data_IF_148823651202
#
_entry.id   IF_148823651202
#
_cell.length_a   1.000
_cell.length_b   1.000
_cell.length_c   1.000
_cell.angle_alpha   90.00
_cell.angle_beta   90.00
_cell.angle_gamma   90.00
#
_symmetry.space_group_name_H-M   'P 1'
#
loop_
_entity.id
_entity.type
_entity.pdbx_description
1 polymer ?
#
# COMPACT_ATOMS: atom_id res chain seq x y z
N UNK A 1 -35.04 -51.36 -38.07
CA UNK A 1 -34.24 -50.56 -38.70
C UNK A 1 -34.23 -49.61 -37.57
N UNK A 2 -33.77 -49.29 -36.56
CA UNK A 2 -33.75 -48.38 -35.74
C UNK A 2 -32.63 -47.68 -35.09
N UNK A 3 -31.58 -47.54 -35.40
CA UNK A 3 -30.08 -47.26 -34.93
C UNK A 3 -29.67 -45.73 -35.43
N UNK A 4 -30.59 -44.85 -35.66
CA UNK A 4 -30.16 -43.62 -36.35
C UNK A 4 -30.92 -42.30 -35.39
N UNK A 5 -31.26 -42.29 -34.36
CA UNK A 5 -32.37 -41.46 -33.84
C UNK A 5 -31.62 -41.30 -32.48
N UNK A 6 -31.07 -41.99 -32.10
CA UNK A 6 -30.18 -42.00 -30.70
C UNK A 6 -28.70 -41.22 -30.47
N UNK A 7 -28.41 -40.83 -31.71
CA UNK A 7 -26.80 -39.91 -32.14
C UNK A 7 -26.92 -38.19 -31.78
N UNK A 8 -28.49 -38.02 -32.37
CA UNK A 8 -28.45 -36.44 -32.45
C UNK A 8 -29.03 -36.01 -31.24
N UNK A 9 -29.65 -36.27 -30.43
CA UNK A 9 -29.76 -35.82 -28.95
C UNK A 9 -28.61 -35.37 -28.52
N UNK A 10 -27.86 -36.30 -28.19
CA UNK A 10 -26.41 -36.36 -27.49
C UNK A 10 -25.47 -35.18 -27.99
N UNK A 11 -25.56 -35.22 -29.12
CA UNK A 11 -24.94 -33.99 -29.86
C UNK A 11 -25.32 -32.56 -29.52
N UNK A 12 -26.21 -32.39 -29.16
CA UNK A 12 -27.43 -30.97 -28.77
C UNK A 12 -26.92 -30.52 -27.27
N UNK A 13 -26.95 -31.63 -26.38
CA UNK A 13 -26.60 -31.49 -24.66
C UNK A 13 -25.18 -30.82 -24.47
N UNK A 14 -24.16 -31.62 -25.69
CA UNK A 14 -22.49 -31.14 -25.67
C UNK A 14 -22.32 -29.82 -26.01
N UNK A 15 -23.14 -29.16 -27.35
CA UNK A 15 -23.34 -28.07 -27.52
C UNK A 15 -23.76 -26.74 -26.33
N UNK A 16 -24.63 -27.36 -26.13
CA UNK A 16 -25.42 -25.68 -24.61
C UNK A 16 -24.38 -25.75 -23.46
N UNK A 17 -23.28 -27.13 -22.89
CA UNK A 17 -22.39 -26.98 -21.68
C UNK A 17 -21.20 -26.34 -22.43
N UNK A 18 -21.10 -26.74 -23.16
CA UNK A 18 -19.84 -26.25 -24.07
C UNK A 18 -20.03 -24.57 -24.42
N UNK A 19 -21.30 -24.44 -24.66
CA UNK A 19 -21.34 -22.78 -25.32
C UNK A 19 -21.39 -21.34 -23.88
N UNK A 20 -21.57 -22.17 -22.84
CA UNK A 20 -21.11 -21.04 -21.67
C UNK A 20 -20.77 -20.69 -20.96
N UNK A 21 -19.03 -21.36 -20.70
CA UNK A 21 -17.96 -20.82 -20.19
C UNK A 21 -16.84 -20.92 -21.27
N UNK A 22 -16.83 -19.31 -21.36
CA UNK A 22 -15.32 -18.29 -21.80
C UNK A 22 -16.50 -17.37 -22.59
N UNK A 23 -17.17 -16.33 -22.02
CA UNK A 23 -17.26 -15.02 -22.55
C UNK A 23 -15.48 -14.41 -22.01
N UNK A 24 -14.52 -14.60 -22.66
CA UNK A 24 -13.57 -13.55 -22.34
C UNK A 24 -14.43 -12.45 -21.73
N UNK A 25 -13.74 -11.63 -20.10
CA UNK A 25 -14.32 -10.86 -19.64
C UNK A 25 -13.13 -9.49 -20.70
N UNK A 26 -14.01 -8.65 -21.31
CA UNK A 26 -13.41 -8.18 -21.99
C UNK A 26 -12.15 -7.12 -20.93
N UNK A 27 -11.27 -7.49 -20.80
CA UNK A 27 -9.77 -7.00 -20.36
C UNK A 27 -9.68 -6.05 -21.29
N UNK A 28 -9.98 -5.52 -22.26
CA UNK A 28 -9.66 -4.25 -22.74
C UNK A 28 -10.68 -2.77 -22.70
N UNK A 29 -10.89 -2.39 -21.20
CA UNK A 29 -11.00 -0.74 -21.29
C UNK A 29 -9.99 0.12 -22.02
N UNK A 30 -9.85 0.37 -23.14
CA UNK A 30 -8.95 1.37 -23.56
C UNK A 30 -8.53 2.33 -22.86
N UNK A 31 -7.39 3.16 -22.68
CA UNK A 31 -7.46 3.90 -21.61
C UNK A 31 -7.79 5.32 -22.38
N UNK A 32 -8.81 6.08 -21.36
CA UNK A 32 -9.70 7.10 -21.35
C UNK A 32 -8.56 8.04 -20.93
N UNK A 33 -8.00 8.57 -22.34
CA UNK A 33 -7.05 10.07 -22.07
C UNK A 33 -7.46 10.83 -21.07
N UNK A 34 -8.28 11.36 -21.34
CA UNK A 34 -8.86 12.50 -20.20
C UNK A 34 -9.00 12.14 -19.13
N UNK A 35 -9.14 10.58 -18.83
CA UNK A 35 -8.99 10.30 -16.73
C UNK A 35 -7.53 10.10 -16.78
N UNK A 36 -6.93 9.77 -17.44
CA UNK A 36 -5.59 9.58 -16.92
C UNK A 36 -4.79 10.78 -16.98
N UNK A 37 -5.20 12.14 -17.64
CA UNK A 37 -4.48 13.27 -17.80
C UNK A 37 -4.92 13.75 -16.49
N UNK A 38 -6.27 14.09 -15.73
CA UNK A 38 -6.71 14.39 -15.10
C UNK A 38 -6.31 13.84 -13.44
N UNK A 39 -6.09 12.59 -13.80
CA UNK A 39 -4.75 12.15 -12.32
C UNK A 39 -3.46 12.32 -12.26
N UNK A 40 -2.93 12.43 -13.72
CA UNK A 40 -1.55 12.95 -13.76
C UNK A 40 -1.38 14.38 -13.08
N UNK A 41 -2.38 15.27 -13.86
CA UNK A 41 -2.74 16.65 -12.74
C UNK A 41 -2.58 16.70 -11.55
N UNK A 42 -3.68 15.82 -11.06
CA UNK A 42 -4.27 16.05 -9.63
C UNK A 42 -2.79 15.46 -9.07
N UNK A 43 -2.06 14.43 -8.99
CA UNK A 43 -0.75 13.92 -8.19
C UNK A 43 0.68 15.14 -8.61
N UNK A 44 0.33 15.84 -9.56
CA UNK A 44 1.16 17.02 -9.98
C UNK A 44 0.69 17.64 -8.95
N UNK A 45 0.07 18.51 -8.54
CA UNK A 45 -0.34 19.39 -8.52
C UNK A 45 -0.41 19.27 -7.27
N UNK A 46 -0.94 18.14 -6.03
CA UNK A 46 -0.67 17.97 -5.06
C UNK A 46 0.72 17.22 -4.29
N UNK A 47 1.52 17.07 -5.26
CA UNK A 47 2.74 16.52 -4.82
C UNK A 47 3.48 17.69 -5.36
N UNK A 48 3.04 18.76 -5.80
CA UNK A 48 3.76 20.33 -5.89
C UNK A 48 3.71 21.29 -4.52
N UNK A 49 2.30 20.84 -4.18
CA UNK A 49 1.45 21.66 -2.75
C UNK A 49 2.22 21.20 -1.92
N UNK A 50 2.57 19.66 -1.22
CA UNK A 50 3.34 19.40 -0.14
C UNK A 50 4.53 19.79 -0.42
N UNK A 51 5.56 19.75 -1.33
CA UNK A 51 6.69 19.69 -1.73
C UNK A 51 6.70 20.99 -0.80
N UNK A 52 6.13 22.18 -1.63
CA UNK A 52 5.93 23.59 -1.33
C UNK A 52 6.03 24.11 0.20
N UNK A 53 4.75 23.19 0.97
CA UNK A 53 4.19 23.51 2.26
C UNK A 53 5.77 23.04 3.25
N UNK A 54 6.24 22.04 2.76
CA UNK A 54 7.43 21.08 3.68
C UNK A 54 8.89 21.60 3.14
N UNK A 55 8.92 22.82 2.27
CA UNK A 55 10.19 23.44 1.66
C UNK A 55 11.07 21.87 0.74
N UNK A 56 10.29 20.74 0.59
CA UNK A 56 10.97 20.15 -0.30
C UNK A 56 11.25 20.44 -1.88
N UNK A 57 11.71 19.37 -2.99
CA UNK A 57 11.45 19.31 -3.51
C UNK A 57 10.80 18.08 -4.64
N UNK A 58 9.77 17.69 -5.65
CA UNK A 58 8.88 16.94 -6.34
C UNK A 58 9.65 16.63 -7.33
N UNK A 59 10.15 15.29 -7.41
CA UNK A 59 10.44 14.47 -8.75
C UNK A 59 9.86 13.38 -9.06
N UNK A 60 9.48 13.67 -10.54
CA UNK A 60 8.51 12.55 -10.72
C UNK A 60 9.16 11.02 -10.97
N UNK A 61 8.33 9.94 -10.65
CA UNK A 61 9.34 8.65 -10.48
C UNK A 61 9.10 8.53 -12.73
N UNK A 62 10.23 7.98 -12.89
CA UNK A 62 10.56 8.08 -14.20
C UNK A 62 9.70 6.69 -14.57
N UNK A 63 9.31 5.63 -14.00
CA UNK A 63 8.38 4.41 -14.01
C UNK A 63 6.94 4.52 -14.09
N UNK A 64 6.68 5.49 -13.04
CA UNK A 64 5.24 5.63 -12.40
C UNK A 64 5.05 7.03 -12.73
N UNK A 65 4.11 7.83 -13.52
CA UNK A 65 4.14 9.26 -13.75
C UNK A 65 3.36 9.23 -13.11
N UNK A 66 2.19 9.12 -11.90
CA UNK A 66 1.31 9.33 -10.77
C UNK A 66 2.11 9.59 -9.76
N UNK A 67 3.22 8.89 -9.71
CA UNK A 67 4.21 8.79 -8.39
C UNK A 67 5.31 9.74 -8.18
N UNK A 68 5.33 10.45 -7.25
CA UNK A 68 6.27 11.59 -7.06
C UNK A 68 7.06 11.27 -5.64
N UNK A 69 8.45 11.52 -5.63
CA UNK A 69 9.35 11.51 -4.80
C UNK A 69 9.65 13.14 -4.32
N UNK A 70 9.81 12.79 -3.19
CA UNK A 70 9.57 14.54 -2.71
C UNK A 70 10.72 14.29 -1.09
N UNK A 71 12.06 15.24 -1.33
CA UNK A 71 13.29 15.14 -0.72
C UNK A 71 13.61 16.45 -0.50
N UNK A 72 14.21 16.82 0.55
CA UNK A 72 14.62 18.09 1.14
C UNK A 72 15.98 18.18 0.89
N UNK A 73 16.23 19.62 0.28
CA UNK A 73 17.63 20.02 -0.70
C UNK A 73 18.04 19.64 0.79
N UNK A 74 18.37 20.55 1.54
CA UNK A 74 19.14 20.93 2.63
C UNK A 74 19.36 19.88 3.83
N UNK A 75 18.81 18.59 3.90
CA UNK A 75 18.19 17.97 5.24
C UNK A 75 19.28 16.66 4.76
N UNK A 76 19.88 16.56 5.50
CA UNK A 76 21.02 15.18 5.44
C UNK A 76 20.09 13.90 6.48
N UNK A 77 18.81 14.34 6.98
CA UNK A 77 17.90 13.43 7.53
C UNK A 77 17.70 11.77 6.88
N UNK A 78 17.65 12.06 5.67
CA UNK A 78 17.55 10.37 5.23
C UNK A 78 16.34 10.00 4.77
N UNK A 79 15.57 11.06 4.72
CA UNK A 79 13.88 10.75 5.12
C UNK A 79 13.34 11.40 3.28
N UNK A 80 12.89 9.97 2.81
CA UNK A 80 12.31 9.85 1.39
C UNK A 80 10.53 9.69 1.51
N UNK A 81 9.72 11.00 1.28
CA UNK A 81 8.50 10.72 1.08
C UNK A 81 8.26 10.61 -0.20
N UNK A 82 7.27 9.44 -0.52
CA UNK A 82 6.97 9.00 -2.15
C UNK A 82 5.29 9.21 -1.67
N UNK A 83 5.02 9.92 -2.42
CA UNK A 83 3.22 9.56 -3.04
C UNK A 83 2.80 9.49 -4.36
N UNK A 84 1.55 9.04 -4.16
CA UNK A 84 1.06 8.53 -5.75
C UNK A 84 -0.29 8.28 -6.04
N UNK A 85 -0.97 8.63 -7.05
CA UNK A 85 -2.20 7.50 -6.85
C UNK A 85 -2.46 6.71 -7.78
N UNK A 86 -3.14 5.31 -7.49
CA UNK A 86 -3.28 4.19 -7.69
C UNK A 86 -3.59 3.86 -9.28
N UNK A 87 -4.34 4.67 -9.66
CA UNK A 87 -5.17 4.73 -11.18
C UNK A 87 -3.98 4.28 -11.96
N UNK A 88 -2.75 4.66 -12.25
CA UNK A 88 -1.80 4.31 -13.23
C UNK A 88 -0.62 2.86 -12.65
N UNK A 89 -0.60 2.91 -11.52
CA UNK A 89 0.13 1.84 -10.89
C UNK A 89 -0.39 0.19 -11.60
N UNK A 90 -1.57 -0.01 -11.83
CA UNK A 90 -2.43 -1.22 -12.25
C UNK A 90 -2.76 -1.03 -13.67
N UNK A 91 -2.51 0.05 -14.69
CA UNK A 91 -3.30 -0.23 -15.55
C UNK A 91 -4.81 0.28 -15.58
N UNK A 92 -5.46 0.30 -14.83
CA UNK A 92 -6.57 0.44 -14.71
C UNK A 92 -7.54 1.77 -13.70
N UNK A 93 -8.03 2.41 -14.19
CA UNK A 93 -8.84 3.56 -14.27
C UNK A 93 -10.33 3.06 -13.69
N UNK A 94 -10.44 2.26 -12.85
CA UNK A 94 -11.81 1.79 -12.28
C UNK A 94 -12.39 3.09 -11.32
N UNK A 95 -12.89 3.69 -11.67
CA UNK A 95 -13.65 5.25 -10.72
C UNK A 95 -13.71 5.34 -9.26
N UNK A 96 -13.90 3.64 -8.86
CA UNK A 96 -14.64 3.08 -7.32
C UNK A 96 -13.30 3.52 -6.33
N UNK A 97 -11.95 3.29 -6.43
CA UNK A 97 -10.93 3.61 -5.77
C UNK A 97 -9.72 4.12 -5.87
N UNK A 98 -9.81 5.41 -6.53
CA UNK A 98 -8.85 6.16 -6.89
C UNK A 98 -7.99 6.93 -5.52
N UNK A 99 -7.56 6.11 -4.27
CA UNK A 99 -7.03 5.99 -3.68
C UNK A 99 -5.63 6.77 -3.06
N UNK A 100 -5.45 7.74 -2.70
CA UNK A 100 -4.42 8.88 -2.89
C UNK A 100 -3.07 8.17 -1.72
N UNK A 101 -2.25 7.83 -2.13
CA UNK A 101 -1.15 7.47 -0.70
C UNK A 101 -0.01 8.24 -0.71
N UNK A 102 0.47 7.99 0.67
CA UNK A 102 1.93 8.19 0.60
C UNK A 102 2.77 7.28 1.71
N UNK A 103 3.86 7.10 1.38
CA UNK A 103 4.95 6.15 2.18
C UNK A 103 5.92 7.21 2.18
N UNK A 104 6.65 6.98 3.63
CA UNK A 104 7.91 7.88 4.19
C UNK A 104 8.60 6.42 4.59
N UNK A 105 10.14 6.71 4.09
CA UNK A 105 11.27 6.01 4.07
C UNK A 105 12.22 6.57 5.05
N UNK A 106 13.01 6.20 5.93
CA UNK A 106 13.68 7.29 6.64
C UNK A 106 14.85 6.00 7.62
N UNK A 107 15.57 6.82 8.24
CA UNK A 107 16.41 5.59 9.01
C UNK A 107 15.82 5.18 10.16
N UNK A 108 15.90 3.74 10.78
CA UNK A 108 15.79 3.68 11.95
C UNK A 108 15.76 4.56 13.32
N UNK A 109 14.78 4.03 14.17
CA UNK A 109 14.85 4.91 15.35
C UNK A 109 15.97 5.00 16.18
N UNK A 110 17.04 6.09 16.06
CA UNK A 110 17.84 5.84 17.39
C UNK A 110 18.07 5.30 18.58
N UNK A 111 18.63 4.03 18.21
CA UNK A 111 18.59 3.34 19.76
C UNK A 111 17.98 2.03 19.66
N UNK A 112 17.12 1.92 18.80
CA UNK A 112 16.08 0.97 18.58
C UNK A 112 17.10 -1.07 18.13
N UNK A 113 16.88 -1.43 18.91
CA UNK A 113 18.24 -3.00 19.06
C UNK A 113 18.27 -3.62 17.76
N UNK A 114 19.47 -4.07 17.76
CA UNK A 114 19.72 -4.57 16.51
C UNK A 114 19.74 -5.67 16.80
N UNK A 115 18.98 -6.74 15.23
CA UNK A 115 18.38 -8.05 14.88
C UNK A 115 16.93 -7.57 15.75
N UNK A 116 16.23 -6.92 15.56
CA UNK A 116 15.10 -6.81 15.85
C UNK A 116 14.43 -6.07 14.57
N UNK A 117 12.90 -6.77 14.66
CA UNK A 117 12.48 -6.07 12.97
C UNK A 117 11.11 -6.10 13.35
N UNK A 118 9.70 -5.20 13.82
CA UNK A 118 8.99 -4.72 13.90
C UNK A 118 8.06 -4.90 12.69
N UNK A 119 6.72 -5.50 11.98
CA UNK A 119 6.31 -5.28 10.58
C UNK A 119 4.80 -5.90 11.06
N UNK A 120 3.98 -5.64 9.88
CA UNK A 120 2.85 -6.32 10.04
C UNK A 120 2.86 -7.95 8.99
N UNK A 121 1.79 -9.11 9.65
CA UNK A 121 1.94 -9.99 9.56
C UNK A 121 1.62 -10.08 8.17
N UNK A 122 2.66 -10.99 7.38
CA UNK A 122 2.35 -11.33 5.45
C UNK A 122 1.21 -12.21 5.61
N UNK A 123 0.41 -11.90 4.28
CA UNK A 123 -0.57 -12.71 4.03
C UNK A 123 -0.56 -12.90 2.50
N UNK A 124 -0.25 -13.98 2.27
CA UNK A 124 -0.38 -14.00 0.38
C UNK A 124 -1.58 -13.83 -0.16
N UNK A 125 -1.10 -14.18 -1.35
CA UNK A 125 -2.67 -13.53 -2.25
C UNK A 125 -3.81 -14.81 -2.38
N UNK A 126 -3.27 -16.06 -2.40
CA UNK A 126 -4.09 -17.31 -2.16
C UNK A 126 -4.93 -16.83 -0.46
N UNK A 127 -3.57 -16.77 0.12
CA UNK A 127 -5.00 -16.62 1.52
C UNK A 127 -6.02 -15.59 1.88
N UNK A 128 -5.36 -14.63 1.65
CA UNK A 128 -6.21 -13.26 1.19
C UNK A 128 -7.54 -13.76 0.53
N UNK A 129 -7.27 -14.42 -0.53
CA UNK A 129 -8.38 -14.82 -1.51
C UNK A 129 -9.66 -15.83 -0.92
N UNK A 130 -9.29 -16.59 0.33
CA UNK A 130 -9.70 -17.72 0.63
C UNK A 130 -10.58 -17.79 1.84
N UNK A 131 -9.94 -16.61 2.84
CA UNK A 131 -9.80 -15.88 3.97
C UNK A 131 -9.36 -17.10 4.71
N UNK A 132 -7.84 -17.32 4.77
CA UNK A 132 -7.21 -18.32 5.21
C UNK A 132 -6.39 -17.11 6.53
N UNK A 133 -6.47 -17.85 7.48
CA UNK A 133 -5.19 -17.21 8.55
C UNK A 133 -3.94 -16.60 8.17
N UNK A 134 -3.36 -16.50 7.46
CA UNK A 134 -2.04 -16.12 7.08
C UNK A 134 -1.12 -16.16 8.33
N UNK A 135 0.17 -15.42 8.19
CA UNK A 135 1.19 -15.46 9.72
C UNK A 135 0.25 -14.90 10.40
N UNK A 136 0.47 -15.82 11.59
CA UNK A 136 -0.07 -15.53 12.90
C UNK A 136 0.77 -14.09 13.43
N UNK A 137 0.10 -13.00 14.43
CA UNK A 137 0.95 -12.07 14.79
C UNK A 137 1.55 -12.56 16.29
N UNK A 138 2.59 -12.05 16.70
CA UNK A 138 3.36 -12.10 17.79
C UNK A 138 3.42 -11.56 18.57
N UNK A 139 2.26 -10.07 18.52
CA UNK A 139 1.61 -8.89 19.05
C UNK A 139 0.46 -8.76 18.60
N UNK A 140 -0.62 -8.07 19.59
CA UNK A 140 -1.64 -7.87 19.00
C UNK A 140 -1.69 -6.28 20.10
N UNK A 141 -1.73 -5.01 19.36
CA UNK A 141 -1.83 -3.68 20.63
C UNK A 141 -3.32 -3.69 20.96
N UNK A 142 -3.60 -3.09 22.35
CA UNK A 142 -4.88 -2.44 22.40
C UNK A 142 -5.73 -1.76 21.92
N UNK A 143 -5.39 -1.04 20.46
CA UNK A 143 -5.99 -1.04 19.58
C UNK A 143 -6.19 -1.78 18.26
N UNK A 144 -6.06 -3.24 18.44
CA UNK A 144 -5.91 -3.92 17.73
C UNK A 144 -5.75 -4.40 16.77
N UNK A 145 -4.14 -3.65 16.35
CA UNK A 145 -3.13 -3.33 15.27
C UNK A 145 -2.66 -4.91 15.37
N UNK A 146 -2.38 -5.95 14.55
CA UNK A 146 -1.61 -6.79 14.81
C UNK A 146 0.04 -6.81 13.99
N UNK A 147 1.19 -7.21 14.48
CA UNK A 147 2.36 -7.36 14.62
C UNK A 147 3.00 -8.35 14.56
N UNK A 148 3.71 -8.55 13.82
CA UNK A 148 4.79 -9.51 14.00
C UNK A 148 6.48 -8.85 14.07
N UNK A 149 6.89 -9.27 15.48
CA UNK A 149 8.12 -9.23 15.89
C UNK A 149 9.15 -10.17 15.96
N UNK A 150 10.58 -9.81 14.51
CA UNK A 150 11.49 -10.85 14.76
C UNK A 150 12.65 -10.32 15.82
N UNK A 151 12.79 -11.34 16.66
CA UNK A 151 13.78 -10.77 18.12
C UNK A 151 14.87 -11.58 18.16
N UNK A 152 15.48 -12.02 17.24
CA UNK A 152 16.96 -13.25 17.12
C UNK A 152 18.16 -13.08 18.34
N UNK A 153 17.87 -11.99 18.78
CA UNK A 153 19.11 -11.58 19.99
C UNK A 153 18.17 -11.75 21.47
N UNK A 154 16.72 -12.09 21.72
CA UNK A 154 16.24 -11.89 22.90
C UNK A 154 16.58 -10.05 23.62
N UNK A 155 16.54 -9.47 22.78
CA UNK A 155 16.88 -7.68 22.93
C UNK A 155 15.86 -7.36 23.52
N UNK A 156 16.14 -6.79 24.24
CA UNK A 156 15.04 -5.63 25.43
C UNK A 156 13.94 -4.68 24.57
N UNK A 157 12.47 -4.96 24.39
CA UNK A 157 11.90 -4.00 22.98
C UNK A 157 10.94 -3.51 24.28
N UNK A 158 11.29 -2.12 24.14
CA UNK A 158 9.75 -1.89 25.40
C UNK A 158 8.55 -1.74 24.84
N UNK A 159 8.02 -2.75 24.54
CA UNK A 159 6.54 -3.03 24.33
C UNK A 159 5.30 -2.49 24.43
N UNK A 160 5.36 -1.61 25.48
CA UNK A 160 4.07 -0.43 26.22
C UNK A 160 4.16 0.43 25.22
N UNK A 161 5.72 1.32 24.99
CA UNK A 161 5.90 2.24 24.16
C UNK A 161 6.01 1.95 22.59
N UNK A 162 6.12 0.76 22.69
CA UNK A 162 5.78 0.93 21.01
C UNK A 162 4.20 0.62 20.41
N UNK A 163 3.24 -0.50 21.99
CA UNK A 163 2.02 -0.48 21.87
C UNK A 163 1.15 0.74 21.37
N UNK A 164 1.86 1.48 21.96
CA UNK A 164 1.05 3.08 22.27
C UNK A 164 1.67 3.92 21.31
N UNK A 165 2.86 4.03 20.54
CA UNK A 165 3.08 4.66 19.49
C UNK A 165 2.08 4.05 18.48
N UNK A 166 2.37 3.05 18.41
CA UNK A 166 1.14 2.42 16.92
C UNK A 166 -0.31 2.56 17.29
N UNK A 167 -0.67 2.40 17.97
CA UNK A 167 -2.23 3.02 18.26
C UNK A 167 -2.55 4.11 18.60
N UNK A 168 -1.48 5.20 18.43
CA UNK A 168 -1.57 6.75 18.36
C UNK A 168 -1.79 7.47 16.86
N UNK A 169 -1.12 5.86 15.63
CA UNK A 169 -2.02 6.51 14.20
C UNK A 169 -3.14 6.78 14.20
N UNK A 170 -3.14 7.75 13.33
CA UNK A 170 -4.69 8.30 12.86
C UNK A 170 -5.19 7.14 11.82
N UNK A 171 -6.22 7.10 11.49
CA UNK A 171 -7.01 6.01 10.77
C UNK A 171 -6.30 6.33 9.84
N UNK A 172 -6.32 5.02 8.77
CA UNK A 172 -5.50 5.39 7.59
C UNK A 172 -3.71 5.25 7.42
N UNK A 173 -3.66 5.58 8.65
CA UNK A 173 -1.74 5.12 8.85
C UNK A 173 -1.44 3.89 9.15
N UNK A 174 -0.85 3.21 8.64
CA UNK A 174 0.06 1.96 9.75
C UNK A 174 1.58 2.11 9.34
N UNK A 175 2.13 1.22 9.64
CA UNK A 175 3.43 0.70 10.04
C UNK A 175 4.31 -0.07 8.76
N UNK A 176 4.45 -0.18 8.49
CA UNK A 176 4.92 -1.58 6.99
C UNK A 176 6.13 -1.91 7.62
N UNK A 177 7.32 -1.37 8.23
CA UNK A 177 8.61 -1.87 8.68
C UNK A 177 9.48 -1.21 9.76
N UNK A 178 9.61 -1.35 10.48
CA UNK A 178 10.60 -0.59 11.39
C UNK A 178 11.68 -1.87 11.86
N UNK A 179 13.08 -1.28 11.96
CA UNK A 179 13.94 -2.12 12.79
C UNK A 179 15.16 -0.65 12.85
N UNK A 180 16.92 -0.82 12.99
CA UNK A 180 17.71 -0.03 13.37
C UNK A 180 18.08 0.58 12.20
N UNK A 181 17.85 0.06 11.13
CA UNK A 181 17.98 1.01 9.98
C UNK A 181 17.13 1.71 9.29
N UNK A 182 16.29 1.15 9.64
CA UNK A 182 14.85 1.49 8.45
C UNK A 182 13.56 1.93 9.12
N UNK A 183 12.85 2.72 9.17
CA UNK A 183 11.70 2.88 9.07
C UNK A 183 10.79 2.86 8.09
N UNK A 184 9.86 2.41 7.81
CA UNK A 184 8.37 2.79 6.27
C UNK A 184 6.81 2.72 7.00
N UNK A 185 6.76 3.83 6.84
CA UNK A 185 5.01 4.39 7.24
C UNK A 185 4.69 4.56 5.92
N UNK A 186 3.03 4.34 6.39
CA UNK A 186 2.01 4.45 5.01
C UNK A 186 0.87 5.29 5.47
N UNK A 187 0.36 6.12 4.40
CA UNK A 187 -1.18 6.52 4.71
C UNK A 187 -2.08 6.49 3.26
N UNK A 188 -2.88 6.01 3.31
CA UNK A 188 -4.03 6.10 2.44
C UNK A 188 -5.12 6.99 2.39
N UNK A 189 -5.71 6.95 3.49
CA UNK A 189 -7.32 7.91 3.47
C UNK A 189 -6.72 9.09 4.12
N UNK A 190 -6.14 9.65 5.07
CA UNK A 190 -5.24 10.87 5.53
C UNK A 190 -5.16 11.88 4.28
N UNK A 191 -4.45 10.97 3.50
CA UNK A 191 -3.49 11.26 2.45
C UNK A 191 -4.43 11.80 1.22
N UNK A 192 -5.55 11.06 0.53
CA UNK A 192 -6.34 11.40 -0.08
C UNK A 192 -6.86 12.90 0.59
N UNK A 193 -7.56 13.27 1.51
CA UNK A 193 -8.24 14.27 2.62
C UNK A 193 -7.31 15.68 2.80
N UNK A 194 -6.75 15.24 3.37
CA UNK A 194 -5.26 16.25 3.58
C UNK A 194 -3.96 15.77 3.53
N UNK A 195 -3.51 15.90 2.00
CA UNK A 195 -2.07 15.44 1.94
C UNK A 195 -1.14 16.41 2.72
N UNK A 196 -1.21 17.17 3.17
CA UNK A 196 -0.15 18.57 3.65
C UNK A 196 -0.16 17.65 5.19
N UNK A 197 -1.24 18.31 5.85
CA UNK A 197 -1.31 17.44 7.31
C UNK A 197 -0.73 16.13 7.53
N UNK A 198 -0.97 15.15 6.78
CA UNK A 198 -0.36 14.04 6.30
C UNK A 198 0.73 13.78 6.27
N UNK A 199 1.32 14.26 5.53
CA UNK A 199 2.69 14.41 5.35
C UNK A 199 3.97 15.04 6.42
N UNK A 200 3.16 16.00 7.22
CA UNK A 200 3.90 16.68 8.33
C UNK A 200 3.58 15.47 9.52
N UNK A 201 2.59 15.31 9.35
CA UNK A 201 2.59 14.34 10.85
C UNK A 201 2.88 12.92 10.45
N UNK A 202 3.85 12.36 9.22
CA UNK A 202 4.39 11.13 8.80
C UNK A 202 5.85 11.80 9.25
N UNK A 203 6.09 12.73 8.65
CA UNK A 203 7.62 13.18 8.96
C UNK A 203 7.82 13.72 10.91
N UNK A 204 6.95 14.18 11.19
CA UNK A 204 6.76 14.63 12.76
C UNK A 204 7.10 13.16 13.83
N UNK A 205 6.21 12.13 13.00
CA UNK A 205 6.46 10.61 13.33
C UNK A 205 8.01 10.49 13.56
N UNK A 206 8.46 10.21 11.95
CA UNK A 206 9.80 9.48 11.51
C UNK A 206 10.83 10.07 12.72
N UNK A 207 10.46 11.86 13.08
CA UNK A 207 11.62 12.03 13.86
C UNK A 207 12.12 12.17 15.49
N UNK A 208 10.47 11.12 15.83
CA UNK A 208 9.91 11.46 17.57
C UNK A 208 11.10 10.50 17.77
N UNK A 209 12.25 10.80 19.08
CA UNK A 209 12.87 9.78 19.81
C UNK A 209 11.82 9.04 20.76
N UNK A 210 12.35 7.31 19.96
CA UNK A 210 11.43 6.31 20.26
C UNK A 210 12.07 5.02 20.82
N UNK A 211 11.51 4.43 21.36
CA UNK A 211 11.99 2.99 22.16
C UNK A 211 13.20 2.86 22.78
#
# INVERSE_FOLDING_TARGET
>A
MPALLLGILGALLFALIAGNRMRPHPTSMSPHPRTERRALQRSVERANAVAKALGFVAEQDAEIPTTFRLHAPEASDGVTLRMGSPAVFAGSFKEDKLVDWMKLEAKGPPGFPAGVKVRPPVQTSLERREGLPGESPTLVTPGGVKLVIENEAGAAIDIAALTGWIDSFPKGTWLVTMNAEALELRADTPAAEDAITCARMLLEEARKPRV
#
